data_IF_888078942383
#
_entry.id   IF_888078942383
#
_cell.length_a   1.000
_cell.length_b   1.000
_cell.length_c   1.000
_cell.angle_alpha   90.00
_cell.angle_beta   90.00
_cell.angle_gamma   90.00
#
_symmetry.space_group_name_H-M   'P 1'
#
loop_
_entity.id
_entity.type
_entity.pdbx_description
1 polymer ?
#
# COMPACT_ATOMS: atom_id res chain seq x y z
N UNK A 1 5.69 -22.01 -25.19
CA UNK A 1 4.54 -22.75 -24.49
C UNK A 1 3.03 -22.45 -25.86
N UNK A 2 2.83 -23.53 -26.06
CA UNK A 2 2.01 -24.10 -26.63
C UNK A 2 0.41 -24.09 -26.10
N UNK A 3 -0.34 -23.29 -26.54
CA UNK A 3 -1.63 -22.75 -25.79
C UNK A 3 -2.83 -24.08 -25.79
N UNK A 4 -2.34 -25.42 -26.30
CA UNK A 4 -2.28 -26.94 -25.64
C UNK A 4 -2.70 -27.01 -23.70
N UNK A 5 -0.87 -26.64 -23.95
CA UNK A 5 -0.36 -27.15 -22.60
C UNK A 5 -1.65 -26.15 -21.42
N UNK A 6 -1.60 -25.15 -22.04
CA UNK A 6 -2.41 -23.93 -20.61
C UNK A 6 -4.02 -24.50 -20.46
N UNK A 7 -4.89 -25.33 -21.89
CA UNK A 7 -6.22 -25.63 -21.31
C UNK A 7 -5.91 -26.75 -20.72
N UNK A 8 -5.07 -28.10 -20.90
CA UNK A 8 -5.06 -28.86 -20.15
C UNK A 8 -5.03 -28.48 -18.59
N UNK A 9 -3.81 -27.88 -18.21
CA UNK A 9 -3.77 -27.39 -16.68
C UNK A 9 -4.89 -26.56 -16.13
N UNK A 10 -5.61 -25.69 -17.06
CA UNK A 10 -7.11 -25.40 -16.72
C UNK A 10 -8.08 -26.79 -16.27
N UNK A 11 -7.80 -27.49 -17.40
CA UNK A 11 -9.29 -28.83 -16.52
C UNK A 11 -8.60 -29.60 -15.96
N UNK A 12 -6.90 -29.97 -15.59
CA UNK A 12 -6.71 -30.46 -14.22
C UNK A 12 -6.86 -29.63 -12.89
N UNK A 13 -6.97 -28.10 -12.88
CA UNK A 13 -7.37 -27.56 -11.80
C UNK A 13 -9.15 -27.37 -11.71
N UNK A 14 -9.70 -27.50 -12.37
CA UNK A 14 -11.02 -27.64 -12.41
C UNK A 14 -11.35 -29.07 -11.59
N UNK A 15 -10.61 -29.91 -12.46
CA UNK A 15 -11.01 -31.42 -12.00
C UNK A 15 -10.62 -31.66 -10.11
N UNK A 16 -9.55 -30.50 -9.94
CA UNK A 16 -8.70 -30.46 -8.56
C UNK A 16 -9.81 -30.45 -7.60
N UNK A 17 -10.41 -29.12 -8.14
CA UNK A 17 -11.68 -28.00 -7.26
C UNK A 17 -12.97 -29.40 -6.90
N UNK A 18 -13.17 -29.59 -8.38
CA UNK A 18 -14.74 -30.33 -8.14
C UNK A 18 -14.10 -31.99 -7.32
N UNK A 19 -13.15 -32.16 -7.74
CA UNK A 19 -12.83 -33.80 -6.65
C UNK A 19 -12.55 -33.34 -5.10
N UNK A 20 -12.08 -32.49 -4.68
CA UNK A 20 -11.49 -32.61 -3.46
C UNK A 20 -12.43 -31.56 -2.46
N UNK A 21 -13.31 -31.08 -3.18
CA UNK A 21 -14.67 -30.21 -2.62
C UNK A 21 -15.81 -30.83 -2.84
N UNK A 22 -16.56 -31.93 -2.14
CA UNK A 22 -17.80 -31.96 -1.76
C UNK A 22 -18.10 -30.75 -1.00
N UNK A 23 -18.47 -29.73 -1.68
CA UNK A 23 -19.91 -28.71 -1.30
C UNK A 23 -21.11 -29.37 -0.83
N UNK A 24 -20.84 -29.83 0.06
CA UNK A 24 -22.16 -29.89 1.35
C UNK A 24 -22.03 -28.60 1.82
N UNK A 25 -22.61 -27.57 1.50
CA UNK A 25 -22.72 -26.50 2.54
C UNK A 25 -23.01 -26.57 4.16
N UNK A 26 -22.32 -26.59 4.98
CA UNK A 26 -22.65 -26.38 5.87
C UNK A 26 -23.90 -25.69 5.89
N UNK A 27 -25.15 -25.82 6.68
CA UNK A 27 -26.44 -24.36 6.45
C UNK A 27 -25.88 -23.27 7.29
N UNK A 28 -25.25 -21.95 6.59
CA UNK A 28 -24.81 -21.13 7.10
C UNK A 28 -23.83 -20.25 6.24
N UNK A 29 -23.19 -20.51 5.92
CA UNK A 29 -22.01 -19.70 5.20
C UNK A 29 -21.84 -19.63 3.32
N UNK A 30 -23.15 -18.48 3.47
CA UNK A 30 -23.42 -17.74 2.18
C UNK A 30 -22.10 -16.52 2.48
N UNK A 31 -21.40 -16.72 1.51
CA UNK A 31 -20.15 -15.58 1.30
C UNK A 31 -20.68 -14.46 0.73
N UNK A 32 -21.32 -13.51 1.69
CA UNK A 32 -22.04 -12.30 1.26
C UNK A 32 -20.89 -11.71 1.80
N UNK A 33 -20.36 -10.97 0.54
CA UNK A 33 -19.52 -9.25 0.68
C UNK A 33 -20.44 -8.84 1.70
N UNK A 34 -19.08 -8.38 3.10
CA UNK A 34 -20.15 -7.52 3.60
C UNK A 34 -19.79 -5.92 2.29
N UNK A 35 -20.83 -6.05 2.99
CA UNK A 35 -21.33 -4.27 2.91
C UNK A 35 -20.19 -3.20 3.60
N UNK A 36 -20.14 -1.85 3.22
CA UNK A 36 -19.15 -1.04 3.35
C UNK A 36 -19.72 -0.71 4.90
N UNK A 37 -20.60 -0.93 5.57
CA UNK A 37 -20.71 -0.52 7.15
C UNK A 37 -20.28 -1.52 8.06
N UNK A 38 -20.45 -2.80 7.37
CA UNK A 38 -20.04 -4.11 7.98
C UNK A 38 -18.21 -4.06 8.40
N UNK A 39 -17.70 -3.91 6.66
CA UNK A 39 -16.39 -3.64 6.45
C UNK A 39 -15.90 -2.67 7.56
N UNK A 40 -16.85 -1.36 7.51
CA UNK A 40 -16.03 -0.83 8.65
C UNK A 40 -16.27 -1.08 9.97
N UNK A 41 -17.25 -1.73 10.74
CA UNK A 41 -17.64 -2.49 12.09
C UNK A 41 -15.98 -3.06 11.82
N UNK A 42 -16.68 -4.18 11.12
CA UNK A 42 -14.79 -5.16 11.34
C UNK A 42 -13.59 -4.36 11.52
N UNK A 43 -13.62 -3.47 10.85
CA UNK A 43 -12.31 -2.78 10.87
C UNK A 43 -11.65 -2.23 12.03
N UNK A 44 -13.07 -1.12 12.61
CA UNK A 44 -12.98 -0.42 14.09
C UNK A 44 -12.78 -1.88 14.87
N UNK A 45 -13.58 -2.88 14.97
CA UNK A 45 -13.11 -3.88 16.22
C UNK A 45 -11.91 -4.58 16.22
N UNK A 46 -11.39 -4.95 15.08
CA UNK A 46 -9.98 -5.03 14.52
C UNK A 46 -8.77 -4.04 15.38
N UNK A 47 -9.59 -3.05 15.16
CA UNK A 47 -8.31 -1.90 15.97
C UNK A 47 -8.90 -1.66 17.30
N UNK A 48 -9.83 -1.78 18.01
CA UNK A 48 -10.08 -1.83 19.25
C UNK A 48 -9.09 -3.11 20.02
N UNK A 49 -9.64 -4.40 19.39
CA UNK A 49 -8.61 -5.43 19.69
C UNK A 49 -7.31 -4.88 19.85
N UNK A 50 -6.34 -4.52 18.98
CA UNK A 50 -5.18 -4.03 18.47
C UNK A 50 -4.77 -3.22 20.33
N UNK A 51 -5.84 -1.80 20.22
CA UNK A 51 -5.74 -1.04 21.28
C UNK A 51 -5.66 -1.71 22.53
N UNK A 52 -6.59 -2.66 22.78
CA UNK A 52 -6.59 -3.52 24.09
C UNK A 52 -5.46 -4.31 24.48
N UNK A 53 -5.04 -4.96 23.05
CA UNK A 53 -3.91 -6.01 23.63
C UNK A 53 -2.53 -4.87 23.51
N UNK A 54 -2.26 -3.77 22.91
CA UNK A 54 -0.98 -3.12 23.15
C UNK A 54 -1.50 -2.25 24.88
N UNK A 55 -2.49 -1.82 24.95
CA UNK A 55 -2.57 -1.44 26.67
C UNK A 55 -1.66 -2.77 27.65
N UNK A 56 -2.42 -3.83 27.00
CA UNK A 56 -1.72 -4.65 27.95
C UNK A 56 -0.49 -4.98 27.86
N UNK A 57 0.19 -5.41 26.94
CA UNK A 57 1.70 -5.49 26.50
C UNK A 57 2.20 -4.41 26.73
N UNK A 58 2.47 -3.45 26.70
CA UNK A 58 3.19 -1.84 27.33
C UNK A 58 2.91 -2.18 29.09
N UNK A 59 1.86 -2.48 29.58
CA UNK A 59 1.99 -2.47 31.28
C UNK A 59 2.50 -3.90 31.16
N UNK A 60 2.15 -5.11 30.84
CA UNK A 60 3.46 -6.20 30.85
C UNK A 60 4.52 -5.63 30.54
N UNK A 61 5.12 -4.62 29.86
CA UNK A 61 6.60 -4.58 29.34
C UNK A 61 7.29 -3.83 30.74
N UNK A 62 6.40 -3.25 31.15
CA UNK A 62 6.39 -1.84 32.23
C UNK A 62 6.82 -2.56 33.63
N UNK A 63 6.38 -3.51 34.04
CA UNK A 63 6.02 -4.49 35.37
C UNK A 63 7.50 -5.47 34.90
N UNK A 64 7.65 -5.72 33.68
CA UNK A 64 8.83 -6.87 33.30
C UNK A 64 10.26 -5.76 33.65
N UNK A 65 10.04 -4.58 33.28
CA UNK A 65 11.20 -3.48 33.61
C UNK A 65 11.84 -3.10 34.91
N UNK A 66 10.86 -3.25 35.92
CA UNK A 66 10.40 -2.74 36.92
C UNK A 66 10.83 -4.10 38.02
N UNK A 67 10.58 -4.87 37.49
CA UNK A 67 10.91 -6.37 38.30
C UNK A 67 12.27 -6.99 37.52
N UNK A 68 13.42 -5.78 36.73
CA UNK A 68 14.40 -5.85 35.90
C UNK A 68 14.94 -7.62 35.54
N UNK A 69 13.34 -7.60 34.99
CA UNK A 69 13.69 -8.99 34.03
C UNK A 69 14.76 -9.66 32.70
N UNK A 70 14.79 -10.25 32.15
CA UNK A 70 16.26 -10.55 31.72
C UNK A 70 15.85 -9.64 30.00
N UNK A 71 16.90 -9.31 29.68
CA UNK A 71 17.07 -8.09 28.34
C UNK A 71 16.52 -8.74 27.12
N UNK A 72 16.80 -10.43 27.11
CA UNK A 72 15.69 -10.81 25.48
C UNK A 72 14.16 -10.88 25.87
N UNK A 73 13.53 -10.94 27.20
CA UNK A 73 12.17 -10.73 27.74
C UNK A 73 11.83 -9.90 27.55
N UNK A 74 12.51 -8.16 27.88
CA UNK A 74 12.10 -7.10 27.86
C UNK A 74 12.55 -6.59 25.93
N UNK A 75 13.02 -7.21 25.17
CA UNK A 75 13.29 -6.89 23.55
C UNK A 75 11.89 -7.90 23.21
N UNK A 76 11.49 -8.62 23.68
CA UNK A 76 10.48 -9.43 23.15
C UNK A 76 9.40 -8.82 23.21
N UNK A 77 8.85 -8.25 24.44
CA UNK A 77 7.86 -8.02 24.42
C UNK A 77 7.61 -6.59 23.49
N UNK A 78 9.25 -5.51 22.97
CA UNK A 78 9.28 -4.41 22.32
C UNK A 78 8.81 -5.03 21.11
N UNK A 79 9.15 -5.67 20.73
CA UNK A 79 8.94 -6.23 19.38
C UNK A 79 7.71 -7.16 18.94
N UNK A 80 6.51 -7.36 19.92
CA UNK A 80 5.87 -7.83 19.68
C UNK A 80 4.65 -6.53 19.89
N UNK A 81 4.90 -5.23 20.64
CA UNK A 81 4.62 -3.68 20.51
C UNK A 81 4.48 -3.34 19.23
N UNK A 82 5.87 -3.15 18.93
CA UNK A 82 6.41 -2.49 17.51
C UNK A 82 5.20 -3.23 16.20
N UNK A 83 5.28 -4.53 16.55
CA UNK A 83 4.49 -5.23 15.44
C UNK A 83 3.11 -5.07 15.26
N UNK A 84 2.37 -4.99 16.73
CA UNK A 84 0.61 -4.67 16.48
C UNK A 84 0.47 -3.22 16.18
N UNK A 85 1.84 -2.15 16.74
CA UNK A 85 1.46 -0.87 16.35
C UNK A 85 1.39 -0.96 14.75
N UNK A 86 2.31 -1.44 14.38
CA UNK A 86 2.25 -1.78 12.64
C UNK A 86 1.14 -2.10 12.33
N UNK A 87 0.74 -3.52 12.40
CA UNK A 87 -0.72 -3.91 12.54
C UNK A 87 -2.14 -3.13 12.32
N UNK A 88 -1.79 -2.26 13.37
CA UNK A 88 -3.04 -0.78 14.13
C UNK A 88 -2.97 0.21 12.92
N UNK A 89 -1.54 0.33 12.74
CA UNK A 89 -1.21 1.48 11.70
C UNK A 89 -1.79 0.87 10.02
N UNK A 90 -1.78 0.21 10.04
CA UNK A 90 -2.20 -0.73 8.61
C UNK A 90 -4.13 -0.50 8.16
N UNK A 91 -4.20 -1.26 9.62
CA UNK A 91 -6.19 -0.96 9.67
C UNK A 91 -6.40 0.09 9.81
N UNK A 92 -5.74 1.29 10.40
CA UNK A 92 -6.85 2.72 10.43
C UNK A 92 -5.88 3.15 9.40
N UNK A 93 -5.48 2.98 8.21
CA UNK A 93 -5.50 3.43 6.67
C UNK A 93 -6.58 2.75 6.03
N UNK A 94 -6.60 1.49 6.34
CA UNK A 94 -7.88 0.36 5.55
C UNK A 94 -9.35 1.22 6.03
N UNK A 95 -9.14 2.14 7.39
CA UNK A 95 -10.36 2.41 8.00
C UNK A 95 -10.83 3.36 6.84
N UNK A 96 -9.74 4.58 6.90
CA UNK A 96 -9.68 5.82 6.34
C UNK A 96 -9.89 5.25 4.71
N UNK A 97 -9.89 4.40 4.02
CA UNK A 97 -9.80 4.44 2.85
C UNK A 97 -11.24 4.30 2.58
N UNK A 98 -11.96 3.34 3.52
CA UNK A 98 -13.23 2.41 3.92
C UNK A 98 -14.30 4.14 4.25
N UNK A 99 -14.03 4.78 4.87
CA UNK A 99 -14.50 5.92 5.07
C UNK A 99 -14.29 7.13 3.87
N UNK A 100 -13.15 6.88 2.60
CA UNK A 100 -13.26 8.15 1.94
C UNK A 100 -13.68 7.69 0.59
N UNK A 101 -14.35 6.49 0.90
CA UNK A 101 -15.31 6.21 -0.59
C UNK A 101 -14.79 5.88 -1.72
N UNK A 102 -13.44 6.22 -1.90
CA UNK A 102 -12.67 6.07 -3.10
C UNK A 102 -12.07 4.99 -3.60
N UNK A 103 -12.52 4.35 -4.57
CA UNK A 103 -11.73 3.02 -5.12
C UNK A 103 -10.51 3.04 -5.45
N UNK A 104 -9.93 2.08 -5.28
CA UNK A 104 -8.85 0.94 -5.74
C UNK A 104 -8.25 2.02 -6.69
N UNK A 105 -9.40 2.18 -7.91
CA UNK A 105 -8.76 3.03 -9.60
C UNK A 105 -8.80 4.34 -8.89
N UNK A 106 -9.30 5.33 -8.37
CA UNK A 106 -9.43 6.23 -8.21
C UNK A 106 -8.11 6.86 -7.44
N UNK A 107 -7.89 6.32 -6.51
CA UNK A 107 -6.53 5.92 -5.93
C UNK A 107 -5.42 6.37 -6.90
N UNK A 108 -5.56 4.64 -7.39
CA UNK A 108 -4.37 4.44 -8.59
C UNK A 108 -4.29 5.65 -9.40
N UNK A 109 -5.48 6.20 -9.64
CA UNK A 109 -5.46 7.77 -10.66
C UNK A 109 -5.14 9.22 -10.28
N UNK A 110 -5.14 9.11 -9.14
CA UNK A 110 -4.47 10.15 -8.13
C UNK A 110 -3.03 9.98 -7.71
N UNK A 111 -2.42 8.77 -7.48
CA UNK A 111 -1.16 8.54 -7.61
C UNK A 111 -0.29 8.88 -8.74
N UNK A 112 -1.30 8.33 -9.89
CA UNK A 112 -0.59 8.36 -11.47
C UNK A 112 -0.31 9.88 -11.76
N UNK A 113 -1.63 10.71 -11.16
CA UNK A 113 -1.99 12.18 -11.58
C UNK A 113 -0.30 13.11 -10.24
N UNK A 114 -0.22 12.88 -9.23
CA UNK A 114 0.90 12.79 -8.41
C UNK A 114 2.36 12.79 -9.39
N UNK A 115 2.44 11.60 -9.35
CA UNK A 115 4.04 10.64 -10.29
C UNK A 115 4.17 12.21 -11.34
N UNK A 116 2.96 12.43 -12.46
CA UNK A 116 3.35 12.88 -13.54
C UNK A 116 3.35 14.44 -13.27
N UNK A 117 3.43 14.75 -11.88
CA UNK A 117 3.43 16.74 -11.95
C UNK A 117 4.76 16.47 -11.28
N UNK A 118 5.33 15.65 -10.40
CA UNK A 118 6.71 15.12 -9.88
C UNK A 118 7.72 15.49 -10.69
N UNK A 119 7.64 14.31 -11.93
CA UNK A 119 8.30 14.20 -13.27
C UNK A 119 8.58 15.28 -14.06
N UNK A 120 7.22 16.11 -14.56
CA UNK A 120 6.43 17.22 -14.84
C UNK A 120 7.64 18.10 -14.11
N UNK A 121 7.67 18.85 -13.22
CA UNK A 121 8.53 19.35 -12.04
C UNK A 121 10.11 18.84 -12.22
N UNK A 122 10.48 17.84 -12.01
CA UNK A 122 12.16 16.93 -12.49
C UNK A 122 12.37 17.27 -13.92
N UNK A 123 11.52 17.40 -15.00
CA UNK A 123 12.24 17.71 -16.22
C UNK A 123 12.17 19.48 -16.20
N UNK A 124 11.12 20.08 -15.81
CA UNK A 124 11.15 21.49 -15.97
C UNK A 124 12.47 22.50 -15.07
N UNK A 125 13.03 21.57 -13.88
CA UNK A 125 14.03 21.87 -13.34
C UNK A 125 15.32 21.40 -14.44
N UNK A 126 15.58 20.22 -14.67
CA UNK A 126 16.49 19.77 -15.81
C UNK A 126 16.58 20.51 -17.04
N UNK A 127 15.65 21.51 -17.84
CA UNK A 127 15.50 22.33 -18.42
C UNK A 127 15.98 23.48 -18.23
N UNK A 128 15.93 24.08 -16.91
CA UNK A 128 16.41 25.08 -16.05
C UNK A 128 17.68 25.47 -16.18
N UNK A 129 18.27 24.11 -15.16
CA UNK A 129 19.64 24.14 -15.31
C UNK A 129 20.41 23.56 -16.25
N UNK A 130 19.87 23.25 -17.74
CA UNK A 130 20.73 23.64 -18.79
C UNK A 130 21.38 24.64 -19.59
N UNK A 131 22.86 24.94 -19.89
CA UNK A 131 23.60 25.96 -20.42
C UNK A 131 22.82 26.70 -21.80
N UNK A 132 22.11 27.57 -21.93
CA UNK A 132 21.73 28.20 -22.57
C UNK A 132 22.54 29.15 -23.70
N UNK A 133 24.04 28.97 -23.19
CA UNK A 133 24.56 30.02 -24.09
C UNK A 133 25.20 29.38 -25.13
N UNK A 134 25.12 28.50 -25.31
CA UNK A 134 25.26 28.14 -27.40
C UNK A 134 23.79 28.37 -28.01
N UNK A 135 22.71 28.19 -27.47
CA UNK A 135 21.68 28.69 -28.13
C UNK A 135 21.64 30.25 -27.99
N UNK A 136 22.23 30.76 -27.05
CA UNK A 136 21.82 32.61 -27.22
C UNK A 136 23.23 32.85 -28.15
N UNK A 137 24.36 32.44 -28.07
CA UNK A 137 25.72 32.49 -29.27
C UNK A 137 24.99 32.39 -30.17
N UNK A 138 24.05 31.40 -30.71
CA UNK A 138 23.62 31.27 -32.23
C UNK A 138 23.02 32.40 -32.28
N UNK A 139 21.63 32.79 -31.33
CA UNK A 139 20.88 33.72 -32.01
C UNK A 139 21.48 34.82 -31.85
N UNK A 140 22.63 35.49 -31.18
CA UNK A 140 23.31 36.64 -31.33
C UNK A 140 24.02 36.75 -32.87
N UNK A 141 24.52 35.65 -32.91
CA UNK A 141 25.10 35.71 -34.26
C UNK A 141 24.04 35.63 -35.69
N UNK A 142 23.23 35.18 -35.50
CA UNK A 142 21.83 35.43 -36.41
C UNK A 142 21.17 36.52 -36.35
N UNK A 143 21.46 37.32 -35.18
CA UNK A 143 20.74 39.06 -34.82
C UNK A 143 22.10 39.76 -35.51
N UNK A 144 23.52 39.64 -35.11
CA UNK A 144 24.47 40.73 -36.45
C UNK A 144 24.36 40.09 -37.43
N UNK A 145 24.03 39.29 -38.07
CA UNK A 145 24.11 38.63 -39.30
C UNK A 145 23.04 39.69 -39.76
N UNK A 146 22.21 40.29 -39.49
CA UNK A 146 20.71 41.29 -39.93
C UNK A 146 21.22 42.62 -39.61
N UNK A 147 22.36 42.53 -38.38
CA UNK A 147 22.38 44.48 -38.54
C UNK A 147 23.82 44.81 -39.32
N UNK A 148 24.28 43.62 -39.95
CA UNK A 148 25.34 44.21 -41.08
C UNK A 148 24.84 43.78 -42.56
N UNK A 149 23.74 43.65 -42.69
CA UNK A 149 22.85 43.68 -44.26
C UNK A 149 21.87 44.96 -44.33
#
# INVERSE_FOLDING_TARGET
MNKQNFDEKLKELRKLYDENHPITPAEGDVFTPLSLVEKEQYVLHEIQECLSELTHLVSTLELAIDQSESKERISDLKDKISNLERRKSILEQKLEFIRSGETDDQRKEKLKRQLLELELKRCKLKFADKDHVKVDQKINQKLDSYKKL
#
